data_IF_324834013841
#
_entry.id   IF_324834013841
#
_cell.length_a   1.000
_cell.length_b   1.000
_cell.length_c   1.000
_cell.angle_alpha   90.00
_cell.angle_beta   90.00
_cell.angle_gamma   90.00
#
_symmetry.space_group_name_H-M   'P 1'
#
loop_
_entity.id
_entity.type
_entity.pdbx_description
1 polymer ?
#
# COMPACT_ATOMS: atom_id res chain seq x y z
N UNK A 1 -94.47 1.76 12.65
CA UNK A 1 -93.65 0.47 12.73
C UNK A 1 -92.10 0.34 11.54
N UNK A 2 -91.16 0.08 12.29
CA UNK A 2 -90.26 0.27 11.14
C UNK A 2 -89.58 1.09 9.86
N UNK A 3 -88.81 1.67 10.33
CA UNK A 3 -87.86 2.62 9.58
C UNK A 3 -86.66 2.90 10.81
N UNK A 4 -85.88 1.98 11.60
CA UNK A 4 -84.43 2.29 11.64
C UNK A 4 -83.29 0.97 11.86
N UNK A 5 -83.00 0.63 11.20
CA UNK A 5 -82.10 -0.12 10.75
C UNK A 5 -81.07 -0.50 9.51
N UNK A 6 -80.55 0.18 8.83
CA UNK A 6 -79.76 0.09 7.52
C UNK A 6 -79.04 1.12 7.49
N UNK A 7 -78.16 1.88 8.48
CA UNK A 7 -77.31 3.02 8.24
C UNK A 7 -75.65 2.94 8.93
N UNK A 8 -75.18 1.45 9.38
CA UNK A 8 -73.74 1.09 10.02
C UNK A 8 -72.68 0.41 9.26
N UNK A 9 -73.43 0.04 8.23
CA UNK A 9 -72.34 -1.02 7.68
C UNK A 9 -71.57 -0.78 6.19
N UNK A 10 -71.63 0.88 5.81
CA UNK A 10 -71.64 1.07 4.40
C UNK A 10 -69.77 2.38 5.09
N UNK A 11 -70.00 2.89 5.95
CA UNK A 11 -68.43 3.56 6.03
C UNK A 11 -67.34 2.87 6.23
N UNK A 12 -66.96 1.35 7.06
CA UNK A 12 -66.23 0.39 7.23
C UNK A 12 -65.45 -0.01 5.75
N UNK A 13 -66.11 -1.11 4.69
CA UNK A 13 -65.84 -1.47 3.68
C UNK A 13 -65.64 0.34 2.43
N UNK A 14 -65.85 1.29 2.80
CA UNK A 14 -65.04 2.10 1.81
C UNK A 14 -64.34 2.18 2.08
N UNK A 15 -63.91 2.39 3.26
CA UNK A 15 -62.27 3.10 3.71
C UNK A 15 -60.61 1.48 3.71
N UNK A 16 -61.15 0.60 2.92
CA UNK A 16 -60.75 -0.89 2.32
C UNK A 16 -60.51 -0.77 0.94
N UNK A 17 -61.25 -0.23 0.49
CA UNK A 17 -61.17 0.43 -1.13
C UNK A 17 -60.88 1.63 -1.58
N UNK A 18 -60.47 2.28 -0.83
CA UNK A 18 -59.58 3.70 -1.29
C UNK A 18 -57.95 3.24 -1.82
N UNK A 19 -57.59 3.00 -2.26
CA UNK A 19 -56.07 2.85 -3.38
C UNK A 19 -55.45 3.60 -3.23
N UNK A 20 -55.67 5.02 -3.29
CA UNK A 20 -55.22 6.30 -2.65
C UNK A 20 -54.59 6.27 -1.03
N UNK A 21 -55.71 6.03 0.22
CA UNK A 21 -55.50 6.04 1.18
C UNK A 21 -54.24 5.16 1.51
N UNK A 22 -54.34 4.12 1.20
CA UNK A 22 -53.07 2.54 0.92
C UNK A 22 -51.72 3.19 0.67
N UNK A 23 -51.72 3.81 -0.74
CA UNK A 23 -50.42 4.53 -1.00
C UNK A 23 -49.70 5.60 -0.41
N UNK A 24 -50.41 6.21 0.47
CA UNK A 24 -50.45 6.88 1.73
C UNK A 24 -49.82 6.52 2.57
N UNK A 25 -50.36 5.49 3.25
CA UNK A 25 -50.16 4.63 4.17
C UNK A 25 -48.27 3.95 4.20
N UNK A 26 -48.84 3.36 3.17
CA UNK A 26 -47.35 2.43 2.66
C UNK A 26 -46.25 3.44 2.66
N UNK A 27 -46.94 4.63 1.51
CA UNK A 27 -45.00 5.55 1.68
C UNK A 27 -45.14 6.25 3.27
N UNK A 28 -46.14 6.34 4.08
CA UNK A 28 -45.48 6.60 5.53
C UNK A 28 -44.69 5.64 6.23
N UNK A 29 -44.82 4.32 6.05
CA UNK A 29 -44.69 3.56 6.62
C UNK A 29 -42.92 3.16 5.84
N UNK A 30 -43.01 3.36 4.67
CA UNK A 30 -41.43 2.63 3.76
C UNK A 30 -40.59 3.98 3.77
N UNK A 31 -41.15 5.34 4.11
CA UNK A 31 -39.80 6.35 3.93
C UNK A 31 -39.02 6.38 5.06
N UNK A 32 -39.55 6.20 6.30
CA UNK A 32 -38.23 6.17 7.74
C UNK A 32 -37.67 4.95 7.09
N UNK A 33 -38.05 3.84 7.01
CA UNK A 33 -37.34 3.03 6.95
C UNK A 33 -35.72 3.04 5.69
N UNK A 34 -36.44 3.48 4.51
CA UNK A 34 -35.75 4.07 3.66
C UNK A 34 -34.45 4.89 3.78
N UNK A 35 -35.00 6.19 4.93
CA UNK A 35 -34.34 7.19 5.23
C UNK A 35 -33.30 6.85 6.21
N UNK A 36 -33.56 5.62 7.43
CA UNK A 36 -32.73 4.69 8.17
C UNK A 36 -31.77 4.47 7.63
N UNK A 37 -32.02 3.24 6.23
CA UNK A 37 -31.02 2.46 5.40
C UNK A 37 -30.14 2.97 4.96
N UNK A 38 -30.65 4.22 3.76
CA UNK A 38 -29.58 5.16 3.14
C UNK A 38 -28.82 5.79 4.26
N UNK A 39 -28.92 6.53 5.47
CA UNK A 39 -28.46 6.83 6.42
C UNK A 39 -27.18 6.13 7.44
N UNK A 40 -28.06 4.95 7.46
CA UNK A 40 -26.95 4.11 7.96
C UNK A 40 -26.14 3.36 7.19
N UNK A 41 -26.02 3.66 5.84
CA UNK A 41 -24.97 3.21 5.17
C UNK A 41 -23.96 4.27 4.89
N UNK A 42 -24.62 6.10 4.88
CA UNK A 42 -23.44 6.80 5.52
C UNK A 42 -22.89 6.89 6.28
N UNK A 43 -23.15 6.32 7.30
CA UNK A 43 -22.87 6.43 8.58
C UNK A 43 -21.36 5.50 8.96
N UNK A 44 -22.15 4.42 8.02
CA UNK A 44 -20.91 3.38 7.65
C UNK A 44 -19.81 3.61 6.72
N UNK A 45 -19.93 3.97 5.91
CA UNK A 45 -19.02 4.54 5.00
C UNK A 45 -17.80 5.75 5.78
N UNK A 46 -18.74 6.13 6.14
CA UNK A 46 -17.51 7.37 7.36
C UNK A 46 -17.10 6.62 8.41
N UNK A 47 -17.67 5.95 9.48
CA UNK A 47 -16.58 4.54 9.80
C UNK A 47 -15.62 3.28 9.32
N UNK A 48 -15.91 2.89 8.55
CA UNK A 48 -14.91 2.40 7.25
C UNK A 48 -13.85 3.48 6.70
N UNK A 49 -14.32 4.56 6.39
CA UNK A 49 -12.68 5.68 5.94
C UNK A 49 -11.81 5.81 7.26
N UNK A 50 -12.16 6.18 8.30
CA UNK A 50 -12.00 6.59 9.76
C UNK A 50 -11.19 5.02 9.93
N UNK A 51 -11.46 4.13 9.73
CA UNK A 51 -10.96 2.77 9.93
C UNK A 51 -9.55 2.29 9.30
N UNK A 52 -9.91 2.78 7.76
CA UNK A 52 -8.49 2.68 7.04
C UNK A 52 -7.93 4.21 7.09
N UNK A 53 -7.55 4.99 7.68
CA UNK A 53 -6.84 5.59 7.92
C UNK A 53 -6.18 5.15 9.34
N UNK A 54 -7.06 5.03 10.50
CA UNK A 54 -6.34 4.46 11.78
C UNK A 54 -5.63 3.35 11.15
N UNK A 55 -5.80 2.53 10.07
CA UNK A 55 -4.91 1.42 9.96
C UNK A 55 -3.79 1.72 9.35
N UNK A 56 -3.75 2.78 8.46
CA UNK A 56 -2.31 3.49 8.18
C UNK A 56 -1.73 4.07 9.10
N UNK A 57 -2.27 4.78 10.19
CA UNK A 57 -1.72 5.02 10.84
C UNK A 57 -0.81 4.22 11.87
N UNK A 58 -1.77 3.39 12.49
CA UNK A 58 -1.53 2.42 13.43
C UNK A 58 -0.18 1.47 12.59
N UNK A 59 -0.17 0.86 11.33
CA UNK A 59 0.45 -0.04 10.71
C UNK A 59 2.18 0.95 10.17
N UNK A 60 2.14 2.19 9.96
CA UNK A 60 3.30 2.90 10.01
C UNK A 60 3.73 3.27 11.29
N UNK A 61 2.65 3.67 12.39
CA UNK A 61 3.98 3.71 13.62
C UNK A 61 4.32 2.13 13.85
N UNK A 62 3.72 1.02 13.78
CA UNK A 62 4.27 -0.09 14.21
C UNK A 62 5.58 -0.45 13.53
N UNK A 63 5.84 -0.16 12.19
CA UNK A 63 6.82 -0.66 11.49
C UNK A 63 8.35 0.37 11.52
N UNK A 64 7.46 1.19 11.67
CA UNK A 64 8.62 2.65 11.84
C UNK A 64 9.43 2.16 13.24
N UNK A 65 8.40 2.04 14.42
CA UNK A 65 8.65 1.35 15.89
C UNK A 65 9.59 0.58 16.17
N UNK A 66 8.96 -0.69 15.12
CA UNK A 66 9.54 -2.04 15.24
C UNK A 66 11.14 -1.61 14.55
N UNK A 67 11.35 -0.98 13.30
CA UNK A 67 12.58 -0.86 12.85
C UNK A 67 13.52 0.11 13.99
N UNK A 68 13.11 1.13 14.73
CA UNK A 68 13.81 1.92 15.17
C UNK A 68 13.76 1.63 16.60
N UNK A 69 13.30 0.89 17.30
CA UNK A 69 13.52 -0.22 18.62
C UNK A 69 14.98 -1.35 18.24
N UNK A 70 14.29 -1.95 17.31
CA UNK A 70 15.31 -2.97 16.68
C UNK A 70 16.81 -2.75 16.39
N UNK A 71 17.04 -1.29 15.84
CA UNK A 71 18.19 -0.82 15.70
C UNK A 71 18.77 -0.53 17.18
N UNK A 72 18.15 0.30 17.93
CA UNK A 72 18.39 0.47 19.73
C UNK A 72 18.35 -0.60 20.31
N UNK A 73 17.95 -1.49 20.13
CA UNK A 73 18.16 -2.72 20.66
C UNK A 73 19.64 -3.52 20.53
N UNK A 74 19.68 -3.26 19.24
CA UNK A 74 21.05 -3.70 18.66
C UNK A 74 22.32 -3.12 18.93
N UNK A 75 22.72 -1.76 19.65
CA UNK A 75 23.31 -1.33 19.95
C UNK A 75 23.60 -1.63 21.28
N UNK A 76 25.24 -1.81 21.35
CA UNK A 76 25.72 -2.26 22.79
C UNK A 76 25.19 -1.63 24.21
N UNK A 77 25.40 -0.47 24.30
CA UNK A 77 25.02 0.74 25.26
C UNK A 77 23.32 0.73 25.81
N UNK A 78 22.79 0.46 25.09
CA UNK A 78 21.39 0.25 25.27
C UNK A 78 20.74 -1.87 25.41
N UNK A 79 22.06 -2.66 25.64
CA UNK A 79 21.79 -3.91 25.87
C UNK A 79 20.86 -4.50 27.28
N UNK A 80 20.97 -3.30 28.18
CA UNK A 80 20.51 -3.32 29.25
C UNK A 80 18.94 -2.92 29.64
N UNK A 81 18.78 -2.29 28.80
CA UNK A 81 17.66 -1.16 28.82
C UNK A 81 15.68 -1.98 28.75
N UNK A 82 15.49 -1.28 29.61
CA UNK A 82 13.99 -2.23 30.25
C UNK A 82 12.98 -1.57 29.12
N UNK A 83 12.17 -2.60 28.94
CA UNK A 83 11.28 -2.43 27.44
C UNK A 83 10.06 -1.00 27.91
N UNK A 84 10.32 -0.31 28.91
CA UNK A 84 9.83 0.79 29.18
C UNK A 84 10.58 2.11 28.43
N UNK A 85 12.07 2.17 28.23
CA UNK A 85 12.91 2.63 27.45
C UNK A 85 12.39 2.98 25.93
N UNK A 86 12.13 1.21 25.39
CA UNK A 86 12.06 1.42 24.00
C UNK A 86 10.77 2.10 23.41
N UNK A 87 9.31 1.41 24.61
CA UNK A 87 7.93 2.09 24.53
C UNK A 87 8.13 3.41 24.86
N UNK A 88 9.03 4.05 25.25
CA UNK A 88 8.94 5.71 25.14
C UNK A 88 8.97 6.60 23.50
N UNK A 89 10.18 5.53 22.86
CA UNK A 89 9.76 5.39 21.73
C UNK A 89 8.90 5.47 20.66
N UNK A 90 7.86 3.91 21.17
CA UNK A 90 7.02 4.07 20.07
C UNK A 90 6.24 4.82 20.09
N UNK A 91 5.92 5.62 21.52
CA UNK A 91 4.56 6.32 22.04
C UNK A 91 5.07 7.83 21.19
N UNK A 92 6.57 8.10 20.78
CA UNK A 92 6.76 9.50 20.17
C UNK A 92 6.34 9.07 18.88
N UNK A 93 7.00 8.03 18.33
CA UNK A 93 6.44 7.82 16.38
C UNK A 93 5.14 7.57 16.38
N UNK A 94 4.43 7.28 17.42
CA UNK A 94 3.06 7.19 17.29
C UNK A 94 2.14 8.31 17.61
N UNK A 95 2.73 8.95 18.04
CA UNK A 95 2.08 10.62 18.43
C UNK A 95 2.35 11.12 17.31
N UNK A 96 3.67 11.53 16.43
CA UNK A 96 3.62 12.12 15.48
C UNK A 96 2.92 11.49 14.32
N UNK A 97 2.86 10.27 14.53
CA UNK A 97 1.51 9.77 12.93
C UNK A 97 0.18 10.11 13.22
N UNK A 98 -0.13 10.18 14.53
CA UNK A 98 -1.36 10.26 15.06
C UNK A 98 -1.67 11.79 14.53
N UNK A 99 -0.93 12.78 15.04
CA UNK A 99 -1.15 14.18 14.95
C UNK A 99 -1.04 14.65 13.44
N UNK A 100 -0.44 13.91 12.45
CA UNK A 100 0.09 14.17 11.41
C UNK A 100 -1.14 13.63 10.48
N UNK A 101 -1.95 12.68 10.88
CA UNK A 101 -3.35 12.28 10.12
C UNK A 101 -4.48 13.12 10.13
N UNK A 102 -4.42 13.76 11.50
CA UNK A 102 -5.85 14.96 11.15
C UNK A 102 -6.73 13.61 12.29
N UNK A 103 -6.42 12.49 12.37
CA UNK A 103 -7.65 11.88 13.07
C UNK A 103 -7.27 12.20 14.63
N UNK A 104 -8.60 12.22 15.00
CA UNK A 104 -9.37 12.29 16.59
C UNK A 104 -8.76 11.12 16.64
N UNK A 105 -8.29 10.33 18.10
CA UNK A 105 -7.93 9.28 18.37
C UNK A 105 -6.95 9.19 19.58
N UNK A 106 -6.65 8.03 20.03
CA UNK A 106 -5.83 7.55 20.81
C UNK A 106 -4.33 6.55 20.14
N UNK A 107 -3.29 6.39 20.62
CA UNK A 107 -2.43 5.29 19.95
C UNK A 107 -1.89 4.67 21.57
N UNK A 108 -1.85 3.18 22.08
CA UNK A 108 -1.04 2.67 22.41
C UNK A 108 -0.30 1.51 22.08
N UNK A 109 0.71 1.78 22.83
CA UNK A 109 1.74 0.96 22.36
C UNK A 109 2.44 -0.12 23.78
N UNK A 110 2.66 -1.12 23.42
CA UNK A 110 3.01 -2.30 24.09
C UNK A 110 4.06 -3.25 23.87
N UNK A 111 5.06 -3.45 24.57
CA UNK A 111 6.00 -4.45 24.21
C UNK A 111 6.26 -5.42 25.49
N UNK A 112 6.08 -6.78 24.35
CA UNK A 112 6.12 -8.19 25.43
C UNK A 112 7.20 -8.87 24.48
N UNK A 113 8.11 -9.00 25.18
CA UNK A 113 9.72 -10.01 24.49
C UNK A 113 10.15 -8.78 23.00
N UNK A 114 9.79 -9.65 22.01
CA UNK A 114 10.19 -8.95 20.59
C UNK A 114 9.12 -8.70 20.32
N UNK A 115 7.96 -8.30 20.56
CA UNK A 115 6.90 -7.85 19.86
C UNK A 115 6.82 -6.52 20.26
N UNK A 116 6.24 -5.56 19.75
CA UNK A 116 5.59 -4.40 19.56
C UNK A 116 4.34 -4.90 19.22
N UNK A 117 3.17 -4.37 20.10
CA UNK A 117 1.82 -4.10 19.70
C UNK A 117 1.33 -2.82 19.94
N UNK A 118 1.03 -2.39 18.60
CA UNK A 118 0.02 -0.99 18.56
C UNK A 118 -1.49 -0.79 18.41
N UNK A 119 -1.79 -0.21 19.25
CA UNK A 119 -3.37 -0.22 19.33
C UNK A 119 -3.74 0.94 19.39
N UNK A 120 -4.87 1.29 18.19
CA UNK A 120 -5.42 2.65 17.54
C UNK A 120 -7.06 2.53 17.78
N UNK A 121 -7.34 3.42 18.33
CA UNK A 121 -8.59 4.08 18.89
C UNK A 121 -8.85 5.07 18.13
N UNK A 122 -9.79 5.25 17.50
CA UNK A 122 -10.60 6.47 17.06
C UNK A 122 -12.28 6.31 16.97
N UNK A 123 -12.83 7.17 16.52
CA UNK A 123 -14.41 7.74 17.01
C UNK A 123 -15.16 8.69 15.40
N UNK A 124 -15.98 7.68 14.76
CA UNK A 124 -16.54 8.07 13.80
C UNK A 124 -17.61 9.29 14.00
N UNK A 125 -17.70 10.33 13.53
CA UNK A 125 -19.14 11.25 13.70
C UNK A 125 -20.40 10.35 12.80
N UNK A 126 -21.19 10.36 13.53
CA UNK A 126 -22.16 10.11 13.01
C UNK A 126 -23.25 11.17 12.60
N UNK A 127 -23.96 10.91 11.27
CA UNK A 127 -24.84 11.71 10.90
C UNK A 127 -26.09 11.52 10.85
N UNK A 128 -26.51 9.83 10.53
CA UNK A 128 -27.74 10.15 10.15
C UNK A 128 -28.23 8.94 12.02
N UNK A 129 -27.17 7.98 12.59
CA UNK A 129 -27.47 7.57 13.73
C UNK A 129 -27.84 8.26 14.81
N UNK A 130 -27.20 9.93 14.70
CA UNK A 130 -27.29 10.29 16.28
C UNK A 130 -28.77 10.70 16.11
N UNK A 131 -29.98 10.57 15.28
CA UNK A 131 -31.27 10.49 15.50
C UNK A 131 -31.91 9.71 16.42
N UNK A 132 -30.85 8.62 16.60
CA UNK A 132 -30.82 7.00 17.41
C UNK A 132 -30.77 7.26 18.37
N UNK A 133 -29.82 8.56 19.16
CA UNK A 133 -29.48 8.60 20.17
C UNK A 133 -27.44 8.24 20.09
N UNK A 134 -27.01 7.88 18.84
CA UNK A 134 -25.47 7.37 18.59
C UNK A 134 -25.01 8.18 17.85
N UNK A 135 -24.68 9.16 18.92
CA UNK A 135 -23.29 10.36 17.77
C UNK A 135 -22.11 9.77 17.58
N UNK A 136 -21.50 8.85 17.88
CA UNK A 136 -19.66 8.54 17.11
C UNK A 136 -20.40 6.78 17.27
N UNK A 137 -19.70 6.46 16.17
CA UNK A 137 -18.87 4.89 16.14
C UNK A 137 -17.60 4.82 16.43
N UNK A 138 -17.75 3.62 17.51
CA UNK A 138 -16.16 3.96 18.25
C UNK A 138 -15.08 2.66 16.86
N UNK A 139 -13.98 3.25 16.69
CA UNK A 139 -13.41 2.45 15.76
C UNK A 139 -11.73 1.83 16.24
N UNK A 140 -11.57 0.72 15.98
CA UNK A 140 -10.24 0.10 16.69
C UNK A 140 -9.68 -0.64 15.16
N UNK A 141 -8.22 -0.64 15.90
CA UNK A 141 -6.87 -1.28 14.43
C UNK A 141 -6.05 -2.14 15.59
N UNK A 142 -5.66 -3.01 15.73
CA UNK A 142 -4.65 -3.89 16.13
C UNK A 142 -3.70 -3.96 15.29
N UNK A 143 -1.95 -3.86 15.52
CA UNK A 143 -0.86 -4.57 15.02
C UNK A 143 -0.08 -4.77 15.70
N UNK A 144 0.91 -6.10 15.27
CA UNK A 144 1.80 -6.49 15.95
C UNK A 144 3.27 -6.40 15.45
N UNK A 145 4.45 -5.76 15.46
CA UNK A 145 5.32 -6.03 14.88
C UNK A 145 6.81 -6.73 15.73
N UNK A 146 7.72 -7.08 14.93
CA UNK A 146 9.11 -7.51 15.82
C UNK A 146 9.86 -6.35 16.11
N UNK A 147 10.32 -6.46 17.32
CA UNK A 147 11.77 -5.50 17.91
C UNK A 147 12.61 -6.63 18.20
N UNK A 148 12.92 -7.54 17.66
CA UNK A 148 13.91 -8.66 18.24
C UNK A 148 15.15 -7.46 17.86
N UNK A 149 15.69 -7.99 18.86
CA UNK A 149 17.37 -7.42 18.32
C UNK A 149 18.17 -7.83 17.34
N UNK A 150 18.50 -7.29 16.44
CA UNK A 150 18.79 -7.53 15.47
C UNK A 150 20.25 -8.72 15.42
N UNK A 151 20.11 -9.66 15.03
CA UNK A 151 20.73 -10.97 14.69
C UNK A 151 21.97 -10.38 14.79
N UNK A 152 23.25 -10.34 15.39
CA UNK A 152 24.78 -9.98 15.52
C UNK A 152 25.08 -10.68 14.03
N UNK A 153 24.86 -11.63 14.13
CA UNK A 153 25.26 -11.77 12.54
C UNK A 153 24.32 -11.50 11.07
N UNK A 154 23.53 -10.51 11.82
CA UNK A 154 22.64 -9.54 10.36
C UNK A 154 23.25 -8.33 11.13
N UNK A 155 23.94 -7.86 11.01
CA UNK A 155 24.84 -6.28 11.22
C UNK A 155 24.09 -6.04 10.09
N UNK A 156 23.35 -4.72 10.54
CA UNK A 156 23.04 -3.62 9.39
C UNK A 156 23.95 -3.70 8.41
N UNK A 157 23.72 -3.84 6.85
CA UNK A 157 25.23 -3.21 6.25
C UNK A 157 24.73 -2.01 5.89
N UNK A 158 25.70 -1.39 4.93
CA UNK A 158 26.27 -0.47 4.80
C UNK A 158 25.17 -0.05 3.80
N UNK A 159 24.01 1.04 3.59
CA UNK A 159 23.44 1.53 2.26
C UNK A 159 24.48 2.09 1.51
N UNK A 160 24.65 1.52 0.43
CA UNK A 160 25.48 1.78 -0.65
C UNK A 160 25.18 2.94 -1.50
N UNK A 161 23.83 2.42 -1.92
CA UNK A 161 22.99 3.74 -3.06
C UNK A 161 21.55 3.51 -2.42
N UNK A 162 20.64 4.79 -2.66
CA UNK A 162 19.32 4.68 -3.07
C UNK A 162 19.10 5.74 -3.53
N UNK A 163 18.00 5.40 -4.13
CA UNK A 163 17.09 6.40 -5.06
C UNK A 163 15.55 6.29 -5.41
N UNK A 164 15.07 7.52 -4.59
CA UNK A 164 13.84 8.10 -4.30
C UNK A 164 13.00 8.83 -5.58
N UNK A 165 13.68 9.03 -6.35
CA UNK A 165 13.45 9.46 -8.24
C UNK A 165 13.01 11.04 -7.88
N UNK A 166 12.86 11.35 -5.85
CA UNK A 166 12.48 13.05 -5.80
C UNK A 166 13.35 13.97 -5.50
N UNK A 167 14.61 13.77 -6.39
CA UNK A 167 15.51 14.80 -6.85
C UNK A 167 16.02 15.12 -7.81
N UNK A 168 16.85 16.02 -8.59
CA UNK A 168 17.66 15.83 -9.80
C UNK A 168 16.47 15.67 -11.09
N UNK A 169 15.42 16.28 -10.97
CA UNK A 169 14.56 16.01 -12.14
C UNK A 169 13.41 17.49 -12.30
N UNK A 170 13.98 18.27 -13.25
CA UNK A 170 12.47 19.28 -13.75
C UNK A 170 11.07 19.31 -13.84
N UNK A 171 10.54 17.64 -13.50
CA UNK A 171 9.28 17.49 -13.53
C UNK A 171 8.23 18.09 -12.05
N UNK A 172 7.66 18.67 -12.37
CA UNK A 172 6.54 18.94 -11.29
C UNK A 172 5.26 17.73 -10.87
N UNK A 173 4.57 17.87 -9.87
CA UNK A 173 3.93 17.56 -9.43
C UNK A 173 2.32 17.72 -10.38
N UNK A 174 1.83 16.10 -10.63
CA UNK A 174 0.79 15.94 -12.12
C UNK A 174 1.68 16.15 -13.10
N UNK A 175 2.81 15.66 -13.29
CA UNK A 175 3.14 15.42 -14.43
C UNK A 175 4.18 14.55 -14.86
N UNK A 176 4.72 14.06 -15.55
CA UNK A 176 5.69 13.43 -15.73
C UNK A 176 6.85 13.52 -17.31
N UNK A 177 8.34 13.13 -17.67
CA UNK A 177 9.18 13.34 -18.45
C UNK A 177 9.96 11.77 -18.89
N UNK A 178 10.28 11.68 -19.91
CA UNK A 178 11.08 10.69 -20.29
C UNK A 178 12.80 11.28 -20.21
N UNK A 179 13.35 10.57 -19.38
CA UNK A 179 15.23 10.91 -19.42
C UNK A 179 16.14 9.42 -20.05
N UNK A 180 16.74 10.00 -21.11
CA UNK A 180 17.72 9.00 -21.75
C UNK A 180 18.49 8.47 -20.40
N UNK A 181 19.58 9.52 -19.83
CA UNK A 181 20.27 9.50 -18.55
C UNK A 181 19.91 10.26 -17.61
N UNK A 182 19.94 9.82 -16.24
CA UNK A 182 19.39 10.34 -15.08
C UNK A 182 20.04 10.13 -14.09
N UNK A 183 20.54 11.03 -13.17
CA UNK A 183 21.10 11.05 -11.66
C UNK A 183 22.02 9.88 -11.66
N UNK A 184 22.54 8.87 -12.61
CA UNK A 184 23.68 7.78 -12.95
C UNK A 184 23.19 6.72 -13.34
N UNK A 185 22.13 6.98 -14.01
CA UNK A 185 21.03 5.74 -14.54
C UNK A 185 21.78 5.74 -15.59
N UNK A 186 22.27 4.54 -17.05
CA UNK A 186 21.77 4.75 -17.87
C UNK A 186 20.66 4.01 -18.13
N UNK A 187 20.02 4.13 -19.57
CA UNK A 187 18.96 3.65 -20.19
C UNK A 187 19.73 2.66 -21.51
N UNK A 188 18.90 1.82 -21.80
CA UNK A 188 19.33 0.85 -23.26
C UNK A 188 17.69 0.99 -23.57
N UNK A 189 17.65 1.35 -25.07
CA UNK A 189 16.62 1.15 -26.04
C UNK A 189 16.42 2.24 -26.14
N UNK A 190 15.87 2.48 -26.73
CA UNK A 190 15.01 4.15 -27.69
C UNK A 190 14.20 5.05 -26.93
N UNK A 191 13.87 4.68 -25.76
CA UNK A 191 13.08 5.47 -24.94
C UNK A 191 12.80 6.10 -23.28
N UNK A 192 14.09 5.32 -22.86
CA UNK A 192 14.77 6.39 -21.25
C UNK A 192 13.38 5.47 -20.11
N UNK A 193 14.05 6.55 -19.41
CA UNK A 193 13.46 6.28 -17.49
C UNK A 193 12.15 7.83 -17.76
N UNK A 194 10.91 7.02 -17.40
CA UNK A 194 10.22 7.85 -17.02
C UNK A 194 9.58 8.10 -15.56
N UNK A 195 10.29 9.42 -15.35
CA UNK A 195 9.77 9.65 -13.84
C UNK A 195 8.25 10.58 -14.14
N UNK A 196 7.99 10.34 -12.92
CA UNK A 196 6.16 10.56 -12.72
C UNK A 196 6.07 10.67 -11.67
N UNK A 197 5.16 12.04 -11.76
CA UNK A 197 4.61 12.67 -10.60
C UNK A 197 3.22 12.15 -10.35
N UNK A 198 2.30 11.18 -11.14
CA UNK A 198 1.02 11.66 -11.38
C UNK A 198 0.53 10.49 -10.09
N UNK A 199 -0.16 10.64 -8.93
CA UNK A 199 -0.37 10.04 -7.98
C UNK A 199 -1.31 8.68 -8.81
N UNK A 200 -2.46 9.37 -9.36
CA UNK A 200 -3.51 8.33 -9.85
C UNK A 200 -2.81 7.30 -10.70
N UNK A 201 -1.80 6.95 -10.90
CA UNK A 201 -1.12 6.00 -11.41
C UNK A 201 -0.60 4.86 -10.68
N UNK A 202 -0.36 5.53 -9.84
CA UNK A 202 -0.11 4.63 -8.27
C UNK A 202 -1.41 4.06 -7.83
N UNK A 203 -2.55 4.00 -8.02
CA UNK A 203 -3.70 4.09 -6.97
C UNK A 203 -3.82 5.20 -6.18
N UNK A 204 -3.32 6.68 -6.43
CA UNK A 204 -3.91 7.78 -5.22
C UNK A 204 -2.81 7.39 -4.00
N UNK A 205 -1.87 6.44 -3.89
CA UNK A 205 -0.81 6.35 -3.11
C UNK A 205 0.76 6.01 -3.44
N UNK A 206 1.66 6.98 -3.59
CA UNK A 206 2.96 7.34 -3.92
C UNK A 206 3.03 6.63 -2.20
N UNK A 207 4.28 5.93 -2.46
CA UNK A 207 4.70 5.12 -1.74
C UNK A 207 5.91 6.00 -0.74
N UNK A 208 6.63 6.47 -1.23
CA UNK A 208 7.82 7.35 -0.63
C UNK A 208 7.57 8.73 -1.56
N UNK A 209 7.91 9.79 -1.19
CA UNK A 209 7.40 11.34 -1.33
C UNK A 209 6.53 11.04 -2.73
N UNK A 210 6.88 12.18 -3.84
CA UNK A 210 6.02 12.60 -4.34
C UNK A 210 6.72 11.66 -6.20
N UNK A 211 6.95 11.41 -6.31
CA UNK A 211 7.63 10.18 -7.61
C UNK A 211 7.87 9.23 -7.61
N UNK A 212 8.05 8.39 -8.63
CA UNK A 212 8.43 7.25 -8.76
C UNK A 212 9.38 6.79 -10.72
N UNK A 213 9.56 6.13 -11.21
CA UNK A 213 10.00 5.25 -12.45
C UNK A 213 9.03 4.83 -12.91
N UNK A 214 8.96 4.68 -14.01
CA UNK A 214 7.78 4.00 -15.02
C UNK A 214 9.24 3.26 -16.41
N UNK A 215 9.24 2.57 -16.48
CA UNK A 215 9.79 1.39 -17.60
C UNK A 215 9.43 0.84 -18.80
N UNK A 216 8.16 1.29 -18.87
CA UNK A 216 7.55 1.02 -20.40
C UNK A 216 6.61 2.05 -20.76
N UNK A 217 7.54 3.51 -21.02
CA UNK A 217 6.58 4.56 -21.04
C UNK A 217 6.26 5.14 -22.67
N UNK A 218 6.57 4.70 -23.48
CA UNK A 218 6.02 4.53 -25.16
C UNK A 218 6.65 3.15 -25.51
N UNK A 219 7.72 2.09 -24.90
CA UNK A 219 8.31 0.96 -25.39
C UNK A 219 8.82 0.61 -24.14
N UNK A 220 9.15 -0.99 -24.07
CA UNK A 220 10.41 -1.32 -23.08
C UNK A 220 11.56 -0.46 -23.06
N UNK A 221 12.17 -0.32 -22.05
CA UNK A 221 13.11 -0.06 -21.43
C UNK A 221 13.96 -0.42 -20.01
N UNK A 222 15.06 -0.55 -20.32
CA UNK A 222 16.18 -0.55 -19.06
C UNK A 222 16.70 0.34 -18.42
N UNK A 223 16.39 0.68 -17.08
CA UNK A 223 17.26 1.63 -16.24
C UNK A 223 18.34 0.21 -15.65
N UNK A 224 19.54 0.80 -15.58
CA UNK A 224 20.32 0.54 -14.97
C UNK A 224 21.72 1.18 -14.43
N UNK A 225 22.10 1.15 -13.31
CA UNK A 225 23.58 1.05 -13.12
C UNK A 225 24.35 0.40 -12.35
N UNK A 226 26.00 1.00 -12.68
CA UNK A 226 26.97 0.70 -12.55
C UNK A 226 27.52 0.95 -11.41
N UNK A 227 27.72 0.00 -10.22
CA UNK A 227 28.60 -0.27 -9.17
C UNK A 227 29.92 -1.23 -8.87
N UNK A 228 30.88 -0.83 -8.28
CA UNK A 228 31.62 -1.76 -8.04
C UNK A 228 31.82 -2.02 -7.00
N UNK A 229 31.48 -3.53 -6.65
CA UNK A 229 30.85 -3.97 -5.29
C UNK A 229 32.24 -4.78 -4.96
N UNK A 230 32.81 -4.70 -3.76
CA UNK A 230 33.54 -6.04 -3.33
C UNK A 230 33.20 -7.28 -2.79
N UNK A 231 33.73 -8.48 -2.73
CA UNK A 231 33.17 -9.59 -2.52
C UNK A 231 32.33 -9.62 -1.12
N UNK A 232 31.55 -10.26 -1.23
CA UNK A 232 30.47 -10.28 -0.05
C UNK A 232 29.26 -10.20 -0.29
N UNK A 233 28.37 -10.12 0.60
CA UNK A 233 26.73 -10.60 0.34
C UNK A 233 26.09 -9.14 0.26
N UNK A 234 24.93 -9.07 -0.43
CA UNK A 234 24.44 -7.86 -0.53
C UNK A 234 22.72 -7.97 -0.70
N UNK A 235 22.19 -6.68 -0.64
CA UNK A 235 20.50 -7.22 -0.56
C UNK A 235 20.19 -5.67 -1.12
N UNK A 236 19.02 -5.69 -2.22
CA UNK A 236 18.51 -5.00 -3.00
C UNK A 236 17.03 -5.10 -2.60
N UNK A 237 17.06 -4.16 -2.12
CA UNK A 237 15.16 -3.80 -1.98
C UNK A 237 14.88 -2.61 -3.21
N UNK A 238 13.46 -2.50 -3.34
CA UNK A 238 12.87 -1.74 -4.01
C UNK A 238 11.26 -1.71 -4.00
N UNK A 239 10.19 -0.72 -4.12
CA UNK A 239 9.16 -0.97 -3.96
C UNK A 239 8.68 -1.61 -5.43
N UNK A 240 7.71 -1.97 -6.02
CA UNK A 240 6.55 -2.50 -7.31
C UNK A 240 5.37 -1.84 -6.79
N UNK A 241 4.77 -1.38 -8.05
CA UNK A 241 3.44 -1.65 -8.28
C UNK A 241 2.91 -1.57 -10.03
N UNK A 242 2.03 -2.70 -10.69
CA UNK A 242 1.58 -2.70 -11.68
C UNK A 242 0.56 -0.97 -11.95
N UNK A 243 0.72 -0.49 -13.07
CA UNK A 243 0.05 0.51 -13.46
C UNK A 243 -1.36 -0.21 -14.13
N UNK A 244 -1.44 -1.04 -14.48
CA UNK A 244 -2.05 -1.83 -15.18
C UNK A 244 -2.71 -2.96 -13.67
N UNK A 245 -4.32 -2.89 -13.62
CA UNK A 245 -4.63 -3.35 -12.45
C UNK A 245 -5.96 -4.23 -13.09
N UNK A 246 -5.97 -5.61 -13.10
CA UNK A 246 -7.25 -6.30 -13.72
C UNK A 246 -8.72 -5.86 -12.49
N UNK A 247 -9.30 -5.41 -12.80
CA UNK A 247 -10.47 -5.35 -11.64
C UNK A 247 -11.06 -6.60 -11.07
N UNK A 248 -10.76 -7.54 -12.61
CA UNK A 248 -11.65 -8.51 -11.94
C UNK A 248 -11.35 -9.58 -11.06
N UNK A 249 -12.58 -10.12 -10.12
CA UNK A 249 -12.39 -10.51 -8.93
C UNK A 249 -11.92 -12.10 -9.17
N UNK A 250 -12.57 -12.54 -10.09
CA UNK A 250 -11.56 -13.99 -10.48
C UNK A 250 -10.10 -14.13 -10.38
N UNK A 251 -9.37 -13.27 -10.74
CA UNK A 251 -7.82 -12.83 -10.70
C UNK A 251 -7.34 -12.20 -9.63
N UNK A 252 -7.76 -12.20 -8.41
CA UNK A 252 -7.89 -11.10 -7.10
C UNK A 252 -6.96 -12.14 -6.53
N UNK A 253 -7.25 -13.44 -6.21
CA UNK A 253 -7.11 -14.16 -4.94
C UNK A 253 -5.39 -15.30 -6.39
N UNK A 254 -5.22 -15.16 -7.27
CA UNK A 254 -4.54 -16.02 -7.83
C UNK A 254 -2.96 -15.06 -8.58
N UNK A 255 -2.95 -13.85 -8.52
CA UNK A 255 -2.04 -12.77 -8.32
C UNK A 255 -1.23 -12.50 -7.27
N UNK A 256 -0.82 -12.89 -6.57
CA UNK A 256 -0.12 -12.88 -5.17
C UNK A 256 1.29 -12.01 -6.25
N UNK A 257 2.04 -11.40 -5.85
CA UNK A 257 3.12 -10.34 -6.31
C UNK A 257 4.41 -11.16 -6.37
N UNK A 258 4.78 -12.22 -7.10
CA UNK A 258 5.92 -12.97 -6.51
C UNK A 258 6.60 -13.53 -7.85
N UNK A 259 7.14 -13.89 -8.03
CA UNK A 259 8.12 -14.30 -9.02
C UNK A 259 7.31 -15.83 -9.87
N UNK A 260 7.88 -15.37 -11.07
CA UNK A 260 6.68 -15.91 -12.26
C UNK A 260 5.98 -17.20 -11.79
N UNK A 261 6.50 -18.81 -11.47
CA UNK A 261 6.30 -19.64 -11.70
C UNK A 261 5.30 -20.28 -11.02
N UNK A 262 4.64 -19.60 -9.56
CA UNK A 262 3.59 -19.97 -9.53
C UNK A 262 2.39 -19.35 -9.58
N UNK A 263 2.23 -18.69 -10.86
CA UNK A 263 1.34 -17.72 -11.21
C UNK A 263 0.17 -18.08 -12.94
N UNK A 264 0.74 -19.44 -12.91
CA UNK A 264 0.03 -20.28 -14.08
C UNK A 264 -1.45 -20.23 -13.43
N UNK A 265 -2.71 -20.27 -14.36
CA UNK A 265 -2.82 -20.21 -16.06
C UNK A 265 -2.79 -19.06 -16.24
N UNK A 266 -2.33 -17.85 -15.57
CA UNK A 266 -2.48 -16.33 -16.40
C UNK A 266 -1.31 -15.54 -16.95
N UNK A 267 0.12 -16.83 -17.17
CA UNK A 267 1.20 -16.04 -17.08
C UNK A 267 0.54 -15.57 -18.73
N UNK A 268 0.31 -16.31 -19.53
CA UNK A 268 0.17 -15.58 -21.35
C UNK A 268 0.14 -13.91 -20.55
N UNK A 269 -1.23 -13.36 -20.08
CA UNK A 269 -1.94 -12.34 -19.85
C UNK A 269 -0.78 -10.77 -19.42
N UNK A 270 -0.38 -11.61 -18.68
CA UNK A 270 0.72 -10.78 -17.29
C UNK A 270 2.24 -10.85 -18.05
N UNK A 271 2.46 -11.74 -19.07
CA UNK A 271 3.68 -11.49 -19.54
C UNK A 271 3.53 -9.98 -21.22
N UNK A 272 2.41 -9.88 -20.79
CA UNK A 272 2.01 -8.30 -22.03
C UNK A 272 1.89 -7.28 -21.72
N UNK A 273 1.90 -7.16 -19.91
CA UNK A 273 2.22 -5.37 -19.51
C UNK A 273 2.44 -5.94 -18.28
N UNK A 274 2.92 -4.22 -17.91
CA UNK A 274 3.86 -4.41 -16.38
C UNK A 274 4.76 -5.27 -15.88
N UNK A 275 5.55 -6.25 -16.62
CA UNK A 275 6.27 -7.18 -16.32
C UNK A 275 7.41 -5.78 -16.32
N UNK A 276 8.59 -6.22 -14.66
CA UNK A 276 9.91 -5.70 -15.07
C UNK A 276 10.19 -7.27 -14.46
N UNK A 277 12.05 -6.84 -14.77
CA UNK A 277 12.65 -8.07 -14.54
C UNK A 277 14.02 -7.09 -13.81
N UNK A 278 14.45 -7.52 -13.19
CA UNK A 278 15.73 -7.32 -12.09
C UNK A 278 16.77 -8.15 -12.61
N UNK A 279 18.18 -7.80 -12.73
CA UNK A 279 19.25 -8.21 -13.34
C UNK A 279 20.10 -7.84 -12.34
N UNK A 280 21.13 -8.83 -12.17
CA UNK A 280 22.51 -8.25 -11.38
C UNK A 280 23.26 -9.01 -11.97
N UNK A 281 24.19 -8.37 -12.75
CA UNK A 281 25.14 -8.82 -13.67
C UNK A 281 26.50 -8.62 -13.84
N UNK A 282 27.71 -9.79 -13.80
CA UNK A 282 29.26 -8.75 -13.85
C UNK A 282 29.64 -8.31 -14.86
N UNK A 283 29.96 -7.09 -14.87
CA UNK A 283 30.66 -6.30 -16.01
C UNK A 283 31.36 -7.30 -17.14
N UNK A 284 31.02 -7.09 -18.42
CA UNK A 284 31.74 -8.11 -19.42
C UNK A 284 30.68 -8.89 -19.90
N UNK A 285 29.56 -9.09 -19.02
CA UNK A 285 29.06 -10.34 -19.19
C UNK A 285 27.37 -10.13 -18.88
N UNK A 286 26.56 -9.51 -19.35
CA UNK A 286 25.60 -8.75 -19.94
C UNK A 286 24.61 -9.52 -20.49
N UNK A 287 23.99 -10.75 -19.97
CA UNK A 287 23.32 -11.59 -20.87
C UNK A 287 21.78 -11.40 -20.83
N UNK A 288 21.02 -10.75 -19.60
CA UNK A 288 19.83 -10.76 -19.17
C UNK A 288 18.77 -12.16 -19.09
N UNK A 289 19.64 -13.01 -18.41
CA UNK A 289 19.55 -14.29 -18.11
C UNK A 289 20.51 -15.26 -16.88
N UNK A 290 20.02 -15.57 -15.84
CA UNK A 290 18.26 -15.90 -15.60
C UNK A 290 18.28 -14.38 -14.80
N UNK A 291 16.77 -14.03 -15.00
CA UNK A 291 16.52 -12.77 -13.90
C UNK A 291 16.24 -13.07 -12.80
N UNK A 292 17.05 -11.96 -11.67
CA UNK A 292 17.25 -12.29 -10.33
C UNK A 292 15.81 -12.15 -8.97
N UNK A 293 14.61 -11.32 -10.03
CA UNK A 293 13.19 -10.98 -9.77
C UNK A 293 12.12 -10.84 -11.16
N UNK A 294 11.60 -11.19 -10.92
CA UNK A 294 11.00 -11.31 -11.89
C UNK A 294 9.11 -10.78 -11.84
N UNK A 295 8.99 -9.08 -11.52
CA UNK A 295 7.48 -8.97 -11.03
C UNK A 295 6.57 -8.57 -12.36
N UNK A 296 5.67 -8.97 -12.26
CA UNK A 296 4.53 -9.33 -12.79
C UNK A 296 3.10 -8.82 -12.18
N UNK A 297 3.21 -8.46 -11.44
CA UNK A 297 2.12 -8.12 -10.37
C UNK A 297 0.57 -7.74 -11.07
N UNK A 298 0.12 -7.99 -11.73
CA UNK A 298 -1.13 -7.46 -12.38
C UNK A 298 -2.57 -6.79 -11.49
N UNK A 299 -2.53 -7.53 -10.47
CA UNK A 299 -3.52 -7.28 -9.16
C UNK A 299 -3.26 -6.80 -8.01
N UNK A 300 -3.05 -5.56 -7.92
CA UNK A 300 -2.76 -5.38 -6.41
C UNK A 300 -2.83 -3.57 -6.48
N UNK A 301 -3.54 -2.83 -5.81
CA UNK A 301 -3.65 -1.60 -5.00
C UNK A 301 -2.80 -0.98 -4.12
N UNK A 302 -1.95 -1.74 -3.79
CA UNK A 302 -0.89 -1.34 -3.22
C UNK A 302 0.50 -2.12 -3.74
N UNK A 303 1.90 -0.62 -3.26
CA UNK A 303 2.93 -1.04 -3.43
C UNK A 303 3.47 -2.42 -2.82
N UNK A 304 4.56 -3.15 -3.25
CA UNK A 304 4.85 -4.47 -2.42
C UNK A 304 6.43 -3.90 -2.54
N UNK A 305 6.87 -4.52 -1.47
CA UNK A 305 8.63 -4.74 -1.40
C UNK A 305 9.12 -5.92 -1.64
N UNK A 306 9.99 -5.80 -2.25
CA UNK A 306 10.79 -6.51 -2.95
C UNK A 306 12.25 -7.17 -2.61
N UNK A 307 12.56 -7.83 -1.75
CA UNK A 307 13.96 -8.58 -1.50
C UNK A 307 14.51 -9.14 -2.31
N UNK A 308 15.89 -8.94 -2.78
CA UNK A 308 17.05 -9.97 -2.84
C UNK A 308 18.16 -9.53 -2.88
N UNK A 309 18.81 -11.05 -2.34
CA UNK A 309 20.04 -11.34 -1.48
C UNK A 309 20.98 -11.79 -2.93
N UNK A 310 22.33 -11.16 -3.40
CA UNK A 310 23.00 -12.15 -3.98
C UNK A 310 24.47 -12.25 -3.35
N UNK A 311 25.59 -12.99 -4.01
CA UNK A 311 26.66 -12.75 -3.33
C UNK A 311 27.63 -12.62 -4.19
N UNK A 312 28.87 -11.92 -3.94
CA UNK A 312 30.11 -11.31 -5.16
C UNK A 312 31.14 -12.32 -4.38
N UNK A 313 31.34 -12.81 -5.22
CA UNK A 313 32.83 -13.88 -4.68
C UNK A 313 34.16 -13.36 -4.95
N UNK A 314 34.28 -11.56 -6.41
CA UNK A 314 35.57 -11.51 -5.68
C UNK A 314 34.84 -9.95 -6.41
N UNK A 315 35.91 -8.76 -6.09
CA UNK A 315 35.31 -7.67 -6.60
C UNK A 315 35.15 -7.51 -8.20
N UNK A 316 34.20 -6.86 -8.40
CA UNK A 316 34.06 -6.61 -9.56
C UNK A 316 33.20 -5.54 -10.02
N UNK A 317 33.20 -5.09 -10.95
CA UNK A 317 31.99 -3.93 -11.59
C UNK A 317 30.79 -5.08 -11.87
N UNK A 318 30.00 -4.56 -11.29
CA UNK A 318 28.42 -5.17 -11.50
C UNK A 318 27.58 -4.30 -12.24
N UNK A 319 26.37 -4.42 -13.21
CA UNK A 319 25.66 -3.87 -13.89
C UNK A 319 24.29 -4.44 -12.92
N UNK A 320 22.90 -3.50 -12.31
CA UNK A 320 22.30 -3.83 -11.72
C UNK A 320 21.01 -3.26 -12.80
N UNK A 321 20.18 -3.98 -13.00
CA UNK A 321 19.52 -3.49 -14.75
C UNK A 321 17.92 -4.17 -14.25
N UNK A 322 16.75 -3.08 -14.08
CA UNK A 322 14.97 -3.16 -13.66
C UNK A 322 15.30 -2.83 -15.40
N UNK A 323 14.65 -3.66 -16.26
CA UNK A 323 14.18 -3.83 -17.28
C UNK A 323 13.03 -4.59 -17.67
N UNK A 324 11.89 -3.66 -18.17
CA UNK A 324 10.70 -3.90 -19.05
C UNK A 324 10.41 -4.71 -19.72
N UNK A 325 10.08 -6.06 -19.26
CA UNK A 325 10.00 -7.38 -20.32
C UNK A 325 8.20 -7.88 -20.99
N UNK A 326 7.38 -7.37 -20.41
CA UNK A 326 6.14 -7.25 -20.92
C UNK A 326 5.83 -6.54 -22.52
N UNK A 327 4.83 -6.92 -22.67
CA UNK A 327 4.25 -6.28 -24.04
C UNK A 327 4.64 -4.80 -24.05
N UNK A 328 5.32 -4.33 -25.54
CA UNK A 328 6.02 -3.13 -25.90
C UNK A 328 4.52 -1.65 -26.01
N UNK A 329 4.31 -1.64 -24.78
CA UNK A 329 3.30 -0.50 -24.68
C UNK A 329 3.04 0.43 -24.10
N UNK A 330 2.06 1.72 -23.75
CA UNK A 330 2.64 2.49 -23.03
C UNK A 330 2.01 2.61 -21.36
N UNK A 331 2.22 1.34 -21.45
CA UNK A 331 1.74 1.20 -19.99
C UNK A 331 2.49 -0.19 -19.05
N UNK A 332 3.82 0.79 -17.80
CA UNK A 332 4.80 0.17 -17.39
C UNK A 332 4.47 -0.46 -16.35
N UNK A 333 5.13 -1.28 -15.45
CA UNK A 333 5.34 -1.45 -13.97
C UNK A 333 6.22 -0.31 -13.54
N UNK A 334 5.71 0.18 -12.40
CA UNK A 334 6.13 0.97 -11.64
C UNK A 334 6.76 1.04 -10.15
N UNK A 335 8.27 1.86 -10.08
CA UNK A 335 9.48 1.23 -9.42
C UNK A 335 9.82 2.49 -8.86
N UNK A 336 9.66 2.43 -7.12
CA UNK A 336 10.12 3.48 -6.06
C UNK A 336 11.17 2.79 -5.24
N UNK A 337 11.89 3.78 -4.70
CA UNK A 337 12.98 3.55 -3.10
C UNK A 337 13.11 2.46 -3.58
N UNK A 338 14.62 2.21 -4.17
CA UNK A 338 15.57 1.46 -4.30
C UNK A 338 16.52 1.71 -3.60
N UNK A 339 17.17 0.78 -2.81
CA UNK A 339 18.05 0.49 -1.52
C UNK A 339 18.97 -1.15 -2.49
N UNK A 340 20.46 -0.49 -2.02
CA UNK A 340 21.10 -1.29 -2.32
C UNK A 340 22.86 -1.02 -1.15
N UNK A 341 22.50 -2.37 -0.36
CA UNK A 341 23.35 -2.32 0.56
C UNK A 341 23.85 -3.68 0.64
N UNK A 342 25.43 -3.54 1.48
CA UNK A 342 26.05 -4.53 1.46
C UNK A 342 25.61 -5.57 2.96
N UNK A 343 25.12 -6.82 2.78
CA UNK A 343 24.48 -7.36 3.78
C UNK A 343 23.40 -7.35 3.65
N UNK A 344 22.51 -6.48 4.99
CA UNK A 344 20.97 -6.57 4.65
C UNK A 344 20.75 -4.92 4.69
N UNK A 345 19.98 -4.75 4.18
CA UNK A 345 19.54 -3.15 4.23
C UNK A 345 18.89 -2.74 5.52
N UNK A 346 18.98 -1.20 5.94
CA UNK A 346 18.54 -0.94 7.37
C UNK A 346 16.82 -0.59 6.90
#
# INVERSE_FOLDING_TARGET
>A
GDAMTHARNTTARSFLRDVQGNISLIAALSLPVLVLSVGGGIDMSHAYSVRQELTNVVELSCSQSGREISYQRGKPENASRPASYFRSTANRISARRLSASGLGGTIRNTISGDVLTVTGSAQSANSFAVVLGAETTPVGVVRSCSVARPDPSTTPGTLLFMESFESNHPVGLNRWAIYQNWNGWDTEGTRGIEINGLPELSAGTIRFGNFFAELDSWANSTMSRRMRLAAGEYEIRYWYISRVRNPDPAYAGALGCGSGAALEPYRAWRNETNRIDLYVERSGNYTYAPANMVDSCVYTDQWVERRIRFRVASEAEYRISWKAAGQNESTGGLIDYIRICSRTCP
#
